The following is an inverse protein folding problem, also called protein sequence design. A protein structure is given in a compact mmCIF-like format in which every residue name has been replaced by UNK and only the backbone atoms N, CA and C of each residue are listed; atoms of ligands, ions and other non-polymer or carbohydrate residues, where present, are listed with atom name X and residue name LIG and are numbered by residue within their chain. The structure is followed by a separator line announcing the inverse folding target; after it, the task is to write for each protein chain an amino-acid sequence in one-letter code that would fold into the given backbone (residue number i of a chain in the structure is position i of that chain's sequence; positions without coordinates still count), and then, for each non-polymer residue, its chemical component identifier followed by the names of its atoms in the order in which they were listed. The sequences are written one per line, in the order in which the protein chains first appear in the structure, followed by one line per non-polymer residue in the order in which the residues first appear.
data_IF_487433499458
#
_entry.id   IF_487433499458
#
_cell.length_a   1.000
_cell.length_b   1.000
_cell.length_c   1.000
_cell.angle_alpha   90.00
_cell.angle_beta   90.00
_cell.angle_gamma   90.00
#
_symmetry.space_group_name_H-M   'P 1'
#
loop_
_entity.id
_entity.type
_entity.pdbx_description
1 polymer ?
#
# COMPACT_ATOMS: atom_id res chain seq x y z
N UNK A 1 22.31 -31.69 14.05
CA UNK A 1 21.27 -32.14 13.77
C UNK A 1 20.90 -30.77 12.59
N UNK A 2 21.03 -30.95 11.56
CA UNK A 2 20.29 -30.33 10.39
C UNK A 2 19.21 -30.57 9.93
N UNK A 3 18.31 -29.22 10.20
CA UNK A 3 17.07 -29.08 9.69
C UNK A 3 16.60 -28.79 8.72
N UNK A 4 15.82 -29.50 8.11
CA UNK A 4 15.51 -29.39 7.46
C UNK A 4 13.99 -28.78 6.58
N UNK A 5 14.47 -27.84 5.44
CA UNK A 5 13.26 -26.70 5.45
C UNK A 5 11.94 -27.52 4.18
N UNK A 6 11.53 -28.17 4.73
CA UNK A 6 10.30 -28.58 3.45
C UNK A 6 9.79 -27.70 2.86
N UNK A 7 10.25 -27.03 1.72
CA UNK A 7 9.30 -26.49 0.76
C UNK A 7 8.30 -27.23 0.76
N UNK A 8 6.98 -26.50 1.11
CA UNK A 8 5.78 -26.88 0.65
C UNK A 8 5.74 -26.74 -1.17
N UNK A 9 5.30 -27.41 -1.82
CA UNK A 9 4.72 -27.38 -3.63
C UNK A 9 3.63 -26.56 -3.77
N UNK A 10 4.36 -25.74 -4.60
CA UNK A 10 3.88 -24.49 -5.55
C UNK A 10 2.47 -25.38 -5.80
N UNK A 11 0.96 -24.89 -5.55
CA UNK A 11 0.07 -25.42 -5.77
C UNK A 11 0.13 -24.88 -7.44
N UNK A 12 -0.56 -25.90 -8.17
CA UNK A 12 -0.71 -26.11 -9.97
C UNK A 12 -1.75 -25.18 -9.58
N UNK A 13 -1.74 -23.80 -10.16
CA UNK A 13 -2.81 -23.03 -10.57
C UNK A 13 -3.82 -23.65 -11.90
N UNK A 14 -4.92 -23.91 -11.37
CA UNK A 14 -5.90 -24.33 -13.01
C UNK A 14 -5.78 -23.44 -14.13
N UNK A 15 -5.76 -24.38 -14.78
CA UNK A 15 -5.52 -23.52 -16.47
C UNK A 15 -6.80 -22.59 -16.92
N UNK A 16 -6.54 -21.74 -17.24
CA UNK A 16 -7.77 -20.47 -17.73
C UNK A 16 -7.09 -21.34 -19.39
N UNK A 17 -7.17 -22.45 -20.18
CA UNK A 17 -7.22 -22.81 -21.02
C UNK A 17 -8.53 -22.97 -22.25
N UNK A 18 -8.53 -21.72 -22.85
CA UNK A 18 -9.17 -20.96 -24.48
C UNK A 18 -9.68 -19.97 -24.26
N UNK A 19 -9.66 -18.93 -23.55
CA UNK A 19 -9.67 -17.64 -24.37
C UNK A 19 -9.16 -16.79 -25.32
N UNK A 20 -7.06 -16.93 -25.23
CA UNK A 20 -6.05 -16.51 -26.02
C UNK A 20 -5.81 -17.18 -26.83
N UNK A 21 -5.34 -16.19 -28.39
CA UNK A 21 -4.33 -17.35 -29.19
C UNK A 21 -2.88 -17.45 -28.33
N UNK A 22 -2.22 -18.39 -28.77
CA UNK A 22 -0.84 -19.04 -28.07
C UNK A 22 0.17 -17.77 -28.31
N UNK A 23 0.13 -17.33 -29.45
CA UNK A 23 0.69 -15.48 -29.60
C UNK A 23 1.03 -14.27 -27.89
N UNK A 24 -0.86 -14.29 -27.95
CA UNK A 24 -0.94 -13.54 -27.10
C UNK A 24 -0.52 -14.30 -25.36
N UNK A 25 0.04 -15.61 -25.06
CA UNK A 25 0.68 -16.13 -23.67
C UNK A 25 2.10 -15.89 -24.25
N UNK A 26 2.46 -15.95 -25.27
CA UNK A 26 4.41 -16.24 -25.03
C UNK A 26 4.53 -14.78 -24.87
N UNK A 27 3.82 -13.70 -25.06
CA UNK A 27 4.19 -11.88 -25.05
C UNK A 27 3.87 -11.63 -24.45
N UNK A 28 2.75 -12.33 -22.97
CA UNK A 28 2.12 -12.17 -21.69
C UNK A 28 3.19 -12.31 -20.88
N UNK A 29 3.87 -13.83 -21.30
CA UNK A 29 5.18 -14.40 -19.86
C UNK A 29 6.06 -13.48 -20.58
N UNK A 30 6.16 -13.19 -21.51
CA UNK A 30 7.89 -11.93 -21.99
C UNK A 30 7.47 -10.54 -20.92
N UNK A 31 6.12 -10.11 -21.18
CA UNK A 31 6.07 -8.79 -20.51
C UNK A 31 6.31 -9.17 -18.75
N UNK A 32 5.43 -10.47 -18.11
CA UNK A 32 5.25 -10.86 -16.78
C UNK A 32 6.75 -11.04 -16.41
N UNK A 33 7.52 -11.94 -17.18
CA UNK A 33 9.67 -11.38 -16.75
C UNK A 33 10.23 -10.21 -16.85
N UNK A 34 9.66 -9.40 -17.60
CA UNK A 34 10.65 -8.13 -17.68
C UNK A 34 10.21 -7.40 -16.27
N UNK A 35 8.38 -7.40 -16.02
CA UNK A 35 8.22 -6.74 -15.00
C UNK A 35 8.67 -7.46 -13.78
N UNK A 36 9.01 -8.45 -13.43
CA UNK A 36 9.97 -9.37 -12.35
C UNK A 36 11.52 -8.80 -12.40
N UNK A 37 11.90 -8.77 -13.27
CA UNK A 37 13.32 -8.70 -13.54
C UNK A 37 13.72 -6.64 -13.29
N UNK A 38 12.72 -5.64 -13.47
CA UNK A 38 13.14 -4.68 -12.89
C UNK A 38 12.58 -4.43 -11.78
N UNK A 39 11.43 -5.52 -11.60
CA UNK A 39 10.91 -5.00 -9.95
C UNK A 39 12.19 -5.59 -8.86
N UNK A 40 12.85 -7.07 -9.41
CA UNK A 40 14.14 -7.21 -8.75
C UNK A 40 15.02 -6.20 -8.68
N UNK A 41 15.35 -5.23 -9.72
CA UNK A 41 16.51 -4.30 -9.57
C UNK A 41 16.11 -3.14 -8.91
N UNK A 42 15.11 -2.93 -8.91
CA UNK A 42 14.46 -1.63 -8.06
C UNK A 42 14.00 -1.87 -6.85
N UNK A 43 14.06 -2.94 -6.44
CA UNK A 43 14.19 -3.70 -4.69
C UNK A 43 15.61 -3.37 -4.22
N UNK A 44 16.76 -3.76 -5.21
CA UNK A 44 18.06 -4.16 -4.62
C UNK A 44 18.92 -2.70 -4.78
N UNK A 45 18.18 -1.67 -5.62
CA UNK A 45 18.81 -0.27 -5.77
C UNK A 45 18.05 0.52 -4.21
N UNK A 46 16.94 0.46 -3.95
CA UNK A 46 16.30 1.20 -3.24
C UNK A 46 16.62 0.17 -1.59
N UNK A 47 16.95 -0.83 -1.45
CA UNK A 47 17.74 -1.54 -0.29
C UNK A 47 19.34 -0.72 -0.06
N UNK A 48 19.61 -0.72 -0.86
CA UNK A 48 21.53 -0.34 -1.17
C UNK A 48 21.30 0.85 -0.40
N UNK A 49 20.44 2.19 -0.39
CA UNK A 49 20.63 3.45 -0.29
C UNK A 49 20.03 4.32 0.74
N UNK A 50 19.09 3.17 1.60
CA UNK A 50 18.39 4.06 2.83
C UNK A 50 19.38 4.25 3.98
N UNK A 51 20.28 5.88 3.51
CA UNK A 51 20.71 6.95 4.32
C UNK A 51 20.30 7.99 4.04
N UNK A 52 20.77 8.91 4.92
CA UNK A 52 20.58 10.01 4.46
C UNK A 52 19.74 10.96 3.84
N UNK A 53 20.43 10.39 2.63
CA UNK A 53 19.33 11.06 1.27
C UNK A 53 18.50 10.77 1.21
N UNK A 54 17.99 9.36 1.21
CA UNK A 54 16.43 8.85 0.52
C UNK A 54 15.51 9.77 1.84
N UNK A 55 15.86 10.05 3.22
CA UNK A 55 15.38 10.73 3.96
C UNK A 55 15.15 12.08 3.75
N UNK A 56 15.79 12.72 2.99
CA UNK A 56 16.02 14.32 2.44
C UNK A 56 14.90 14.07 1.29
N UNK A 57 15.26 13.09 0.15
CA UNK A 57 14.21 13.00 -0.91
C UNK A 57 12.75 12.82 -0.38
N UNK A 58 12.57 12.02 0.40
CA UNK A 58 11.02 11.42 1.40
C UNK A 58 10.52 12.72 2.29
N UNK A 59 11.89 13.60 2.89
CA UNK A 59 10.99 15.11 2.85
C UNK A 59 10.46 15.75 2.01
N UNK A 60 11.49 16.16 1.02
CA UNK A 60 11.44 16.78 -0.46
C UNK A 60 9.85 16.82 -1.00
N UNK A 61 9.88 15.07 -1.29
CA UNK A 61 8.46 14.74 -2.17
C UNK A 61 7.43 15.16 -0.97
N UNK A 62 7.16 14.86 0.45
CA UNK A 62 6.27 15.16 1.09
C UNK A 62 5.91 16.68 1.22
N UNK A 63 6.74 17.05 1.55
CA UNK A 63 6.91 18.82 1.41
C UNK A 63 6.00 19.61 -0.23
N UNK A 64 6.66 19.01 -1.36
CA UNK A 64 5.94 18.96 -2.83
C UNK A 64 4.33 18.68 -2.78
N UNK A 65 3.84 17.69 -1.67
CA UNK A 65 2.34 17.21 -1.43
C UNK A 65 1.66 18.03 -0.94
N UNK A 66 2.00 18.57 0.07
CA UNK A 66 2.08 19.21 0.93
C UNK A 66 1.54 21.11 0.78
N UNK A 67 2.30 21.21 -0.18
CA UNK A 67 2.28 22.41 -0.92
C UNK A 67 1.32 22.65 -2.09
N UNK A 68 1.07 21.56 -2.59
CA UNK A 68 0.22 21.40 -3.66
C UNK A 68 -1.42 21.87 -3.45
N UNK A 69 -1.51 22.63 -4.98
CA UNK A 69 -3.04 22.80 -4.71
C UNK A 69 -3.96 21.42 -4.42
N UNK A 70 -3.46 20.43 -5.31
CA UNK A 70 -4.76 19.33 -5.46
C UNK A 70 -4.72 18.78 -3.69
N UNK A 71 -3.90 18.96 -3.01
CA UNK A 71 -3.81 18.21 -1.48
C UNK A 71 -4.63 19.25 -1.10
N UNK A 72 -3.76 20.73 -1.23
CA UNK A 72 -4.96 21.55 0.12
C UNK A 72 -6.48 21.45 -0.37
N UNK A 73 -6.81 21.50 -1.34
CA UNK A 73 -8.58 21.39 -2.29
C UNK A 73 -9.13 20.46 -1.49
N UNK A 74 -8.43 18.99 -1.49
CA UNK A 74 -8.83 17.74 -1.08
C UNK A 74 -9.22 17.75 0.48
N UNK A 75 -10.37 16.78 0.67
CA UNK A 75 -11.15 16.71 2.01
C UNK A 75 -10.99 15.10 1.79
N UNK A 76 -10.85 14.19 0.43
CA UNK A 76 -10.53 13.00 0.87
C UNK A 76 -9.30 12.56 -0.06
N UNK A 77 -8.62 11.62 1.07
CA UNK A 77 -7.85 11.21 0.43
C UNK A 77 -7.01 9.88 1.03
N UNK A 78 -7.04 9.03 -0.37
CA UNK A 78 -6.50 7.90 -0.38
C UNK A 78 -4.80 7.45 -0.01
N UNK A 79 -4.79 6.96 0.62
CA UNK A 79 -3.34 7.06 1.42
C UNK A 79 -2.56 5.85 1.90
N UNK A 80 -1.54 5.17 1.82
CA UNK A 80 -1.14 4.16 2.50
C UNK A 80 0.14 4.34 3.82
N UNK A 81 -0.06 4.03 4.82
CA UNK A 81 1.03 4.05 5.59
C UNK A 81 2.42 3.26 5.57
N UNK A 82 3.56 4.32 5.07
CA UNK A 82 4.83 3.58 4.87
C UNK A 82 5.44 2.84 6.06
N UNK A 83 5.98 1.78 5.48
CA UNK A 83 6.16 0.37 5.96
C UNK A 83 7.63 0.29 5.70
N UNK A 84 8.62 0.42 6.61
CA UNK A 84 10.07 -0.20 6.67
C UNK A 84 10.19 -1.37 6.12
N UNK A 85 9.49 -2.15 5.89
CA UNK A 85 9.87 -3.78 5.45
C UNK A 85 9.73 -3.50 3.60
N UNK A 86 8.97 -2.72 3.82
CA UNK A 86 8.84 -2.24 1.83
C UNK A 86 9.40 -0.83 1.62
N UNK A 87 10.54 -0.43 0.61
CA UNK A 87 11.24 0.43 0.57
C UNK A 87 10.69 1.54 -0.39
N UNK A 88 9.27 2.33 0.19
CA UNK A 88 8.53 2.74 -0.07
C UNK A 88 8.60 4.73 0.39
N UNK A 89 8.33 5.51 -0.05
CA UNK A 89 8.11 6.62 0.51
C UNK A 89 7.44 7.02 1.76
N UNK A 90 8.30 7.68 2.43
CA UNK A 90 7.59 7.87 3.69
C UNK A 90 6.21 9.03 4.13
N UNK A 91 5.06 8.51 4.44
CA UNK A 91 4.15 9.43 4.33
C UNK A 91 3.80 9.92 5.56
N UNK A 92 5.21 10.06 7.11
CA UNK A 92 4.48 9.97 8.15
C UNK A 92 4.23 11.83 8.23
N UNK A 93 4.24 13.10 7.74
CA UNK A 93 3.91 13.93 7.46
C UNK A 93 2.91 14.54 7.07
N UNK A 94 2.50 13.87 5.81
CA UNK A 94 1.14 14.33 5.19
C UNK A 94 -0.23 13.47 5.96
N UNK A 95 0.14 12.36 6.67
CA UNK A 95 -0.73 11.78 7.26
C UNK A 95 -0.78 12.68 9.06
N UNK A 96 0.59 13.18 9.65
CA UNK A 96 0.62 13.75 10.73
C UNK A 96 -0.56 15.22 10.65
N UNK A 97 -0.45 15.89 8.96
CA UNK A 97 -1.16 17.17 8.93
C UNK A 97 -2.29 16.80 8.59
N UNK A 98 -2.92 15.47 7.74
CA UNK A 98 -4.32 14.94 7.81
C UNK A 98 -5.06 15.02 9.10
N UNK A 99 -4.11 14.38 10.38
CA UNK A 99 -4.64 14.10 11.27
C UNK A 99 -5.24 15.41 12.50
N UNK A 100 -3.70 16.46 11.87
CA UNK A 100 -3.78 17.95 12.51
C UNK A 100 -5.34 18.32 12.15
N UNK A 101 -5.74 18.34 10.81
CA UNK A 101 -6.80 19.19 10.26
C UNK A 101 -8.36 18.47 11.11
N UNK A 102 -8.37 17.48 12.07
CA UNK A 102 -9.31 17.09 12.35
C UNK A 102 -10.02 17.70 13.49
N UNK A 103 -11.65 18.24 13.86
CA UNK A 103 -12.19 19.36 14.18
C UNK A 103 -11.64 20.83 13.61
N UNK A 104 -11.45 20.87 12.10
CA UNK A 104 -11.08 22.16 11.78
C UNK A 104 -11.86 22.18 10.76
N UNK A 105 -12.52 23.62 10.20
CA UNK A 105 -13.08 24.27 8.87
C UNK A 105 -12.78 23.45 7.75
N UNK A 106 -11.47 22.70 7.72
CA UNK A 106 -10.50 22.84 6.51
C UNK A 106 -10.28 20.61 6.75
N UNK A 107 -11.25 20.02 7.29
CA UNK A 107 -11.13 18.69 7.57
C UNK A 107 -10.66 17.43 6.71
N UNK A 108 -9.63 16.74 6.66
CA UNK A 108 -8.89 15.86 5.36
C UNK A 108 -9.64 14.80 6.75
N UNK A 109 -9.80 13.74 5.45
CA UNK A 109 -10.24 12.59 5.45
C UNK A 109 -9.67 11.33 4.87
N UNK A 110 -8.41 10.45 5.78
CA UNK A 110 -7.51 9.72 5.14
C UNK A 110 -8.69 8.29 5.00
N UNK A 111 -8.09 7.60 4.07
CA UNK A 111 -8.78 6.52 3.76
C UNK A 111 -7.47 5.42 3.11
N UNK A 112 -6.85 4.88 4.11
CA UNK A 112 -6.29 3.47 4.39
C UNK A 112 -6.36 2.09 3.17
N UNK A 113 -5.46 1.55 2.43
CA UNK A 113 -5.91 0.23 2.46
C UNK A 113 -5.79 -1.05 3.07
N UNK A 114 -6.98 -1.64 2.76
CA UNK A 114 -7.27 -2.87 3.90
C UNK A 114 -7.12 -3.82 2.39
N UNK A 115 -6.59 -4.77 2.42
CA UNK A 115 -6.33 -6.11 1.40
C UNK A 115 -6.54 -7.42 1.65
N UNK A 116 -7.78 -7.89 0.83
CA UNK A 116 -7.98 -9.35 0.50
C UNK A 116 -7.20 -9.95 -0.38
N UNK A 117 -6.06 -10.58 0.27
CA UNK A 117 -5.23 -11.20 -0.43
C UNK A 117 -5.72 -12.59 -1.16
N UNK A 118 -6.29 -13.52 -0.41
CA UNK A 118 -6.85 -14.38 -1.80
C UNK A 118 -7.86 -14.14 -2.34
N UNK A 119 -9.19 -12.83 -2.60
CA UNK A 119 -9.55 -12.24 -3.25
C UNK A 119 -9.01 -11.57 -4.62
N UNK A 120 -7.65 -10.86 -4.12
CA UNK A 120 -6.95 -9.75 -4.59
C UNK A 120 -8.07 -8.67 -4.76
N UNK A 121 -9.05 -8.32 -4.04
CA UNK A 121 -9.71 -7.31 -3.86
C UNK A 121 -9.08 -6.26 -2.35
N UNK A 122 -9.32 -4.89 -2.93
CA UNK A 122 -8.66 -3.87 -1.69
C UNK A 122 -9.74 -2.83 -1.45
N UNK A 123 -10.35 -2.67 -0.56
CA UNK A 123 -10.72 -1.87 0.45
C UNK A 123 -9.92 -0.65 1.21
N UNK A 124 -10.50 0.51 1.13
CA UNK A 124 -9.90 1.60 1.80
C UNK A 124 -10.92 2.27 3.06
N UNK A 125 -10.30 1.94 4.02
CA UNK A 125 -11.42 2.34 5.31
C UNK A 125 -10.74 3.71 5.73
N UNK A 126 -11.67 4.25 6.12
CA UNK A 126 -11.22 5.77 7.16
C UNK A 126 -10.83 5.86 8.24
N UNK A 127 -9.30 6.71 8.71
CA UNK A 127 -8.59 6.08 9.99
C UNK A 127 -8.51 7.88 9.96
N UNK A 128 -8.56 8.23 11.23
CA UNK A 128 -8.57 9.57 11.66
C UNK A 128 -7.30 9.41 13.21
N UNK A 129 -6.91 8.04 13.56
CA UNK A 129 -6.07 7.90 14.42
C UNK A 129 -5.30 6.49 14.28
N UNK A 130 -3.74 6.33 14.95
CA UNK A 130 -2.50 5.74 14.46
C UNK A 130 -3.36 4.03 15.32
N UNK A 131 -4.45 4.41 16.11
CA UNK A 131 -4.98 3.57 17.04
C UNK A 131 -6.00 2.67 16.30
N UNK A 132 -6.08 3.11 15.32
CA UNK A 132 -6.75 2.41 13.97
C UNK A 132 -6.05 1.35 13.20
N UNK A 133 -5.14 1.22 13.45
CA UNK A 133 -4.25 0.39 12.69
C UNK A 133 -3.71 -0.77 13.15
N UNK A 134 -3.47 -2.29 12.35
CA UNK A 134 -3.08 -3.54 12.97
C UNK A 134 -2.07 -3.58 11.66
N UNK A 135 -0.93 -4.19 12.37
CA UNK A 135 0.23 -5.04 11.55
C UNK A 135 0.28 -6.14 11.17
N UNK A 136 -0.04 -6.56 9.57
CA UNK A 136 -0.26 -7.49 9.03
C UNK A 136 1.04 -8.90 8.96
N UNK A 137 0.86 -9.55 8.46
CA UNK A 137 1.91 -10.87 8.10
C UNK A 137 3.20 -10.47 7.28
N UNK A 138 3.14 -9.09 6.87
CA UNK A 138 4.27 -8.30 6.26
C UNK A 138 4.94 -7.51 6.87
N UNK A 139 4.48 -7.10 8.19
CA UNK A 139 4.59 -5.91 8.87
C UNK A 139 4.05 -4.46 8.09
N UNK A 140 3.08 -4.07 7.20
CA UNK A 140 2.47 -3.51 7.10
C UNK A 140 1.18 -2.92 7.80
N UNK A 141 1.06 -1.56 8.28
CA UNK A 141 0.24 -0.97 8.73
C UNK A 141 -1.46 -1.01 8.11
N UNK A 142 -2.01 -1.44 8.30
CA UNK A 142 -3.78 -1.79 7.63
C UNK A 142 -4.68 -1.37 9.10
N UNK A 143 -5.84 -0.85 8.08
CA UNK A 143 -6.85 -0.55 9.33
C UNK A 143 -7.64 -1.91 10.11
N UNK A 144 -7.62 -1.77 10.72
CA UNK A 144 -9.06 -2.34 11.84
C UNK A 144 -10.45 -2.38 11.32
N UNK A 145 -10.99 -3.29 10.45
CA UNK A 145 -12.01 -2.98 9.53
C UNK A 145 -13.40 -2.42 10.42
N UNK A 146 -13.73 -3.13 11.84
CA UNK A 146 -14.39 -2.86 12.47
C UNK A 146 -14.15 -1.54 13.76
N UNK A 147 -14.76 -0.76 14.22
CA UNK A 147 -14.39 0.08 15.37
C UNK A 147 -14.66 -0.63 16.59
N UNK A 148 -14.43 0.14 17.64
CA UNK A 148 -14.80 -0.54 18.65
C UNK A 148 -16.12 -0.66 19.33
N UNK A 149 -16.84 -0.18 18.51
CA UNK A 149 -18.00 -0.42 18.92
C UNK A 149 -19.08 -1.28 18.24
N UNK A 150 -18.38 -2.42 17.57
CA UNK A 150 -19.04 -2.98 16.61
C UNK A 150 -19.37 -3.10 15.06
N UNK A 151 -19.26 -1.55 15.17
CA UNK A 151 -19.58 -0.73 13.55
C UNK A 151 -19.07 -1.01 12.61
N UNK A 152 -18.88 -1.00 11.38
CA UNK A 152 -17.91 -0.94 10.59
C UNK A 152 -17.37 0.46 10.24
N UNK A 153 -15.85 0.86 9.50
CA UNK A 153 -15.00 2.10 9.31
C UNK A 153 -15.87 2.17 7.66
N UNK A 154 -15.64 3.19 7.41
CA UNK A 154 -16.57 3.93 6.36
C UNK A 154 -15.55 3.52 5.34
N UNK A 155 -15.76 2.76 4.44
CA UNK A 155 -15.58 2.20 2.72
C UNK A 155 -15.42 4.25 2.49
N UNK A 156 -14.73 4.26 1.48
CA UNK A 156 -13.70 5.30 0.08
C UNK A 156 -15.56 5.02 -0.87
N UNK A 157 -15.85 3.71 -1.04
CA UNK A 157 -16.63 3.53 -2.10
C UNK A 157 -18.03 4.12 -1.56
N UNK A 158 -18.38 4.04 0.05
CA UNK A 158 -19.57 4.44 0.79
C UNK A 158 -19.49 5.98 0.66
N UNK A 159 -18.54 6.84 0.76
CA UNK A 159 -18.71 8.24 0.31
C UNK A 159 -19.49 8.71 -1.05
N UNK A 160 -20.95 9.53 -0.32
CA UNK A 160 -21.92 10.17 -1.14
C UNK A 160 -21.03 11.78 -1.71
#
# INVERSE_FOLDING_TARGET
MRGLILLLPRILSRSPSSLFPPFAYRTMNSVAKQKTALRSQMRSLLRRHYDSLLQHEDAMIQKNVLESEWYNRSNHICGYISCNSIWDVGTSKIIQDIFSTVRTDHQKFLYVPWIQDKQSHMKFFQIDSSEHLATNSFGILEPIPMKSDGSPRQDVMAIK
#
